data_IF_802266507112
#
_entry.id   IF_802266507112
#
_cell.length_a   1.000
_cell.length_b   1.000
_cell.length_c   1.000
_cell.angle_alpha   90.00
_cell.angle_beta   90.00
_cell.angle_gamma   90.00
#
_symmetry.space_group_name_H-M   'P 1'
#
loop_
_entity.id
_entity.type
_entity.pdbx_description
1 polymer ?
#
# COMPACT_ATOMS: atom_id res chain seq x y z
N UNK A 1 -6.31 -16.84 -29.60
CA UNK A 1 -7.35 -15.79 -30.21
C UNK A 1 -8.19 -14.82 -29.39
N UNK A 2 -7.09 -13.55 -29.37
CA UNK A 2 -8.35 -12.44 -28.02
C UNK A 2 -8.58 -11.67 -28.55
N UNK A 3 -9.06 -11.31 -29.99
CA UNK A 3 -10.32 -10.84 -30.08
C UNK A 3 -11.36 -11.17 -30.13
N UNK A 4 -12.16 -12.45 -29.26
CA UNK A 4 -13.19 -13.09 -29.40
C UNK A 4 -13.95 -13.72 -30.35
N UNK A 5 -15.35 -14.01 -30.09
CA UNK A 5 -16.41 -14.36 -31.02
C UNK A 5 -16.20 -13.79 -32.19
N UNK A 6 -16.29 -14.07 -33.32
CA UNK A 6 -16.17 -13.23 -34.88
C UNK A 6 -17.85 -12.71 -34.76
N UNK A 7 -18.88 -13.36 -34.36
CA UNK A 7 -20.09 -12.51 -34.44
C UNK A 7 -21.05 -12.06 -33.25
N UNK A 8 -19.99 -11.75 -31.80
CA UNK A 8 -20.43 -11.78 -30.84
C UNK A 8 -19.94 -10.07 -30.63
N UNK A 9 -21.16 -9.30 -30.16
CA UNK A 9 -21.13 -8.03 -29.72
C UNK A 9 -19.81 -7.47 -28.67
N UNK A 10 -19.15 -6.26 -28.99
CA UNK A 10 -18.38 -5.49 -28.01
C UNK A 10 -18.81 -5.14 -26.68
N UNK A 11 -18.72 -5.65 -25.60
CA UNK A 11 -19.20 -5.55 -24.89
C UNK A 11 -18.47 -4.81 -23.97
N UNK A 12 -18.11 -4.23 -22.70
CA UNK A 12 -17.17 -3.36 -22.04
C UNK A 12 -17.18 -1.47 -21.33
N UNK A 13 -16.28 -1.23 -21.61
CA UNK A 13 -17.05 0.54 -21.47
C UNK A 13 -17.93 0.62 -22.33
N UNK A 14 -19.18 1.58 -22.04
CA UNK A 14 -20.15 1.90 -22.36
C UNK A 14 -19.59 2.89 -23.80
N UNK A 15 -19.78 2.33 -25.29
CA UNK A 15 -19.61 3.38 -26.07
C UNK A 15 -21.11 3.28 -27.27
N UNK A 16 -21.57 4.43 -27.92
CA UNK A 16 -21.99 4.72 -28.90
C UNK A 16 -22.14 5.40 -30.05
N UNK A 17 -22.83 5.28 -31.14
CA UNK A 17 -22.36 6.12 -31.91
C UNK A 17 -23.34 6.96 -32.28
N UNK A 18 -22.50 8.37 -32.24
CA UNK A 18 -23.49 9.69 -32.34
C UNK A 18 -22.71 11.13 -31.93
N UNK A 19 -23.23 12.09 -31.69
CA UNK A 19 -22.62 13.74 -31.93
C UNK A 19 -22.22 13.82 -30.70
N UNK A 20 -23.06 13.25 -29.56
CA UNK A 20 -22.75 13.51 -28.37
C UNK A 20 -22.10 12.36 -27.49
N UNK A 21 -21.04 12.72 -26.73
CA UNK A 21 -20.21 12.42 -25.70
C UNK A 21 -21.22 11.34 -25.48
N UNK A 22 -20.34 10.28 -25.02
CA UNK A 22 -21.36 9.20 -24.43
C UNK A 22 -20.86 8.74 -22.69
N UNK A 23 -18.57 8.89 -22.72
CA UNK A 23 -18.32 8.98 -21.54
C UNK A 23 -18.63 10.37 -20.52
N UNK A 24 -18.72 10.33 -19.33
CA UNK A 24 -18.61 11.77 -18.42
C UNK A 24 -17.42 11.39 -17.39
N UNK A 25 -16.90 12.44 -17.47
CA UNK A 25 -15.66 12.17 -16.40
C UNK A 25 -14.68 10.96 -16.71
N UNK A 26 -13.81 10.63 -16.07
CA UNK A 26 -13.20 9.46 -15.91
C UNK A 26 -14.01 8.33 -15.35
N UNK A 27 -13.88 6.83 -16.18
CA UNK A 27 -15.01 5.84 -15.67
C UNK A 27 -13.75 4.44 -15.62
N UNK A 28 -13.55 3.94 -14.43
CA UNK A 28 -12.59 2.75 -14.28
C UNK A 28 -12.93 1.40 -14.52
N UNK A 29 -12.52 0.58 -14.93
CA UNK A 29 -13.03 -0.87 -15.31
C UNK A 29 -13.04 -0.99 -13.86
N UNK A 30 -13.99 -1.85 -13.50
CA UNK A 30 -14.40 -2.40 -11.74
C UNK A 30 -13.32 -3.84 -11.73
N UNK A 31 -12.41 -4.01 -12.40
CA UNK A 31 -11.79 -5.21 -11.84
C UNK A 31 -10.37 -4.71 -12.69
N UNK A 32 -9.65 -5.10 -11.28
CA UNK A 32 -7.79 -5.13 -11.63
C UNK A 32 -7.44 -6.26 -12.43
N UNK A 33 -6.72 -6.03 -13.42
CA UNK A 33 -6.33 -7.73 -14.06
C UNK A 33 -4.49 -7.66 -13.36
N UNK A 34 -4.00 -8.63 -12.93
CA UNK A 34 -3.17 -9.59 -12.45
C UNK A 34 -2.11 -9.40 -13.75
N UNK A 35 -1.02 -8.77 -13.87
CA UNK A 35 0.12 -9.10 -14.99
C UNK A 35 1.50 -9.12 -14.23
N UNK A 36 2.43 -9.61 -14.93
CA UNK A 36 3.74 -9.66 -14.40
C UNK A 36 4.51 -8.76 -15.72
N UNK A 37 5.43 -8.03 -15.16
CA UNK A 37 6.25 -7.51 -15.86
C UNK A 37 7.02 -8.46 -16.31
N UNK A 38 8.12 -7.65 -17.34
CA UNK A 38 9.15 -8.90 -17.75
C UNK A 38 10.20 -8.86 -17.09
N UNK A 39 10.28 -8.26 -16.18
CA UNK A 39 11.51 -8.62 -14.83
C UNK A 39 10.21 -9.32 -13.70
N UNK A 40 9.59 -9.81 -14.28
CA UNK A 40 8.75 -11.21 -13.25
C UNK A 40 8.10 -10.90 -12.25
N UNK A 41 8.05 -9.60 -11.74
CA UNK A 41 7.42 -8.91 -10.38
C UNK A 41 5.57 -8.68 -11.00
N UNK A 42 4.77 -9.39 -9.92
CA UNK A 42 3.79 -8.62 -10.04
C UNK A 42 3.28 -7.56 -10.09
N UNK A 43 2.03 -7.20 -10.95
CA UNK A 43 1.76 -5.67 -11.16
C UNK A 43 0.07 -5.82 -10.96
N UNK A 44 -0.27 -4.87 -10.93
CA UNK A 44 -2.03 -4.49 -11.16
C UNK A 44 -2.18 -3.52 -12.07
N UNK A 45 -2.90 -4.04 -12.93
CA UNK A 45 -3.28 -3.63 -14.34
C UNK A 45 -4.87 -2.75 -13.69
N UNK A 46 -4.93 -1.39 -14.35
CA UNK A 46 -6.10 -0.42 -13.80
C UNK A 46 -6.30 0.17 -15.35
N UNK A 47 -7.89 -0.41 -16.08
CA UNK A 47 -7.87 0.65 -17.20
C UNK A 47 -8.99 1.90 -16.90
N UNK A 48 -8.95 2.86 -17.45
CA UNK A 48 -9.34 3.89 -17.58
C UNK A 48 -9.79 4.25 -18.82
N UNK A 49 -11.18 4.33 -19.23
CA UNK A 49 -11.78 5.28 -19.80
C UNK A 49 -11.94 6.74 -19.42
N UNK A 50 -12.08 7.87 -20.40
CA UNK A 50 -12.04 9.15 -20.03
C UNK A 50 -13.04 10.25 -21.13
N UNK A 51 -13.59 10.52 -20.89
CA UNK A 51 -14.60 11.72 -21.38
C UNK A 51 -13.95 12.61 -22.42
N UNK A 52 -14.02 12.58 -23.58
CA UNK A 52 -13.65 12.94 -24.83
C UNK A 52 -13.44 14.71 -24.73
N UNK A 53 -12.41 14.90 -24.70
CA UNK A 53 -11.81 16.62 -24.99
C UNK A 53 -12.75 17.38 -26.06
N UNK A 54 -13.15 18.58 -25.13
CA UNK A 54 -13.92 19.92 -26.29
C UNK A 54 -15.53 19.03 -27.08
N UNK A 55 -16.31 18.04 -26.23
CA UNK A 55 -17.64 18.32 -26.86
C UNK A 55 -18.48 19.15 -26.44
N UNK A 56 -19.12 19.32 -27.13
CA UNK A 56 -20.22 20.70 -27.70
C UNK A 56 -21.18 21.28 -26.27
N UNK A 57 -21.29 19.92 -25.08
CA UNK A 57 -21.48 20.40 -23.79
C UNK A 57 -20.56 20.60 -23.10
N UNK A 58 -19.46 20.73 -22.81
CA UNK A 58 -18.46 20.26 -21.74
C UNK A 58 -17.67 21.75 -22.20
N UNK A 59 -17.43 22.47 -21.04
CA UNK A 59 -16.41 23.53 -20.49
C UNK A 59 -15.02 23.57 -21.12
N UNK A 60 -14.01 24.32 -21.73
CA UNK A 60 -12.84 24.32 -21.81
C UNK A 60 -12.38 23.19 -20.65
N UNK A 61 -12.63 24.25 -19.47
CA UNK A 61 -11.83 24.27 -18.18
C UNK A 61 -12.23 22.98 -17.79
N UNK A 62 -13.27 21.87 -17.44
CA UNK A 62 -13.68 20.49 -17.73
C UNK A 62 -12.76 19.78 -18.15
N UNK A 63 -12.74 20.18 -19.72
CA UNK A 63 -11.81 18.86 -20.68
C UNK A 63 -10.69 19.68 -19.88
N UNK A 64 -9.77 20.25 -19.70
CA UNK A 64 -8.45 20.31 -19.28
C UNK A 64 -8.09 19.88 -17.71
N UNK A 65 -9.05 19.77 -16.88
CA UNK A 65 -9.07 19.22 -15.86
C UNK A 65 -9.51 17.70 -15.76
N UNK A 66 -10.03 17.11 -16.58
CA UNK A 66 -10.04 15.63 -16.49
C UNK A 66 -9.20 15.34 -17.69
N UNK A 67 -8.43 15.53 -18.62
CA UNK A 67 -7.11 15.47 -19.23
C UNK A 67 -5.98 15.92 -18.27
N UNK A 68 -5.69 16.66 -17.53
CA UNK A 68 -5.01 17.14 -16.39
C UNK A 68 -4.71 15.70 -15.19
N UNK A 69 -6.20 15.44 -14.89
CA UNK A 69 -6.21 14.42 -14.41
C UNK A 69 -5.76 12.90 -14.67
N UNK A 70 -6.48 12.69 -15.69
CA UNK A 70 -5.91 11.23 -16.37
C UNK A 70 -4.85 11.33 -16.71
N UNK A 71 -3.49 11.97 -16.76
CA UNK A 71 -2.16 12.28 -17.25
C UNK A 71 -1.33 12.14 -16.02
N UNK A 72 -2.28 12.71 -14.66
CA UNK A 72 -1.45 12.24 -13.03
C UNK A 72 -1.84 10.88 -12.64
N UNK A 73 -2.70 10.78 -12.91
CA UNK A 73 -3.37 8.84 -12.38
C UNK A 73 -3.08 7.90 -13.55
N UNK A 74 -2.64 7.94 -14.77
CA UNK A 74 -1.71 7.05 -15.56
C UNK A 74 -0.74 6.67 -15.29
N UNK A 75 -0.15 5.56 -15.82
CA UNK A 75 1.20 5.26 -16.02
C UNK A 75 1.18 5.04 -17.34
N UNK A 76 0.09 5.11 -18.05
CA UNK A 76 0.33 4.67 -20.44
C UNK A 76 -0.54 5.88 -20.13
N UNK A 77 -0.64 6.88 -21.05
CA UNK A 77 -1.68 7.70 -21.21
C UNK A 77 -1.64 7.24 -22.65
N UNK A 78 -3.05 6.86 -23.48
CA UNK A 78 -3.42 6.72 -24.88
C UNK A 78 -3.77 8.05 -25.50
N UNK A 79 -3.24 8.84 -25.88
CA UNK A 79 -4.12 10.15 -26.74
C UNK A 79 -4.40 9.54 -28.02
N UNK A 80 -5.56 9.62 -28.14
CA UNK A 80 -6.53 9.23 -29.67
C UNK A 80 -7.06 10.81 -30.37
N UNK A 81 -6.30 10.60 -31.61
CA UNK A 81 -6.97 11.44 -32.47
C UNK A 81 -7.51 10.55 -33.68
N UNK A 82 -7.51 11.64 -34.35
CA UNK A 82 -8.71 10.85 -35.65
C UNK A 82 -7.87 11.87 -37.10
N UNK A 83 -7.79 10.59 -38.06
CA UNK A 83 -7.08 10.78 -39.08
C UNK A 83 -5.57 11.84 -39.69
N UNK A 84 -4.98 12.51 -38.60
CA UNK A 84 -4.05 13.31 -38.34
C UNK A 84 -3.45 13.85 -37.28
N UNK A 85 -2.19 13.83 -36.78
CA UNK A 85 -1.25 14.16 -35.55
C UNK A 85 -1.32 15.92 -35.88
N UNK A 86 -2.09 16.63 -35.63
CA UNK A 86 -1.40 18.47 -36.02
C UNK A 86 -1.11 18.97 -34.77
N UNK A 87 -0.56 20.04 -34.68
CA UNK A 87 0.35 21.28 -34.00
C UNK A 87 -0.84 22.15 -32.86
N UNK A 88 -1.76 21.82 -33.25
CA UNK A 88 -2.87 22.51 -32.20
C UNK A 88 -3.16 21.27 -31.27
N UNK A 89 -2.91 19.91 -32.01
CA UNK A 89 -3.16 18.94 -31.01
C UNK A 89 -2.22 18.81 -30.10
N UNK A 90 -0.97 19.22 -30.16
CA UNK A 90 0.16 19.00 -29.22
C UNK A 90 0.27 20.11 -28.52
N UNK A 91 -0.81 21.19 -28.48
CA UNK A 91 -0.66 22.74 -27.74
C UNK A 91 -1.35 22.35 -26.48
N UNK A 92 -2.63 21.74 -27.13
CA UNK A 92 -3.41 21.09 -25.86
C UNK A 92 -2.88 20.16 -25.35
N UNK A 93 -2.27 19.47 -25.66
CA UNK A 93 -1.30 18.38 -24.83
C UNK A 93 -0.21 19.07 -23.81
N UNK A 94 0.24 20.02 -24.69
CA UNK A 94 1.20 20.35 -23.53
C UNK A 94 0.62 21.42 -22.59
N UNK A 95 -0.27 21.62 -22.75
CA UNK A 95 -1.20 22.94 -21.63
C UNK A 95 -1.77 21.26 -20.73
N UNK A 96 -1.92 20.67 -21.11
CA UNK A 96 -2.39 19.61 -20.22
C UNK A 96 -1.19 19.11 -19.31
N UNK A 97 -0.16 19.06 -20.20
CA UNK A 97 1.20 18.40 -19.13
C UNK A 97 1.80 19.66 -18.64
N UNK A 98 1.76 20.63 -18.91
CA UNK A 98 2.21 21.76 -18.05
C UNK A 98 1.21 22.38 -17.00
N UNK A 99 0.11 22.36 -16.94
CA UNK A 99 -0.71 21.96 -15.90
C UNK A 99 -0.24 20.81 -14.90
N UNK A 100 -0.42 19.43 -15.32
CA UNK A 100 0.59 18.40 -14.39
C UNK A 100 1.45 18.46 -13.65
N UNK A 101 2.66 18.93 -14.72
CA UNK A 101 4.03 19.32 -13.76
C UNK A 101 3.75 20.38 -13.09
N UNK A 102 3.41 21.62 -13.08
CA UNK A 102 2.83 22.65 -12.30
C UNK A 102 2.48 22.26 -11.13
N UNK A 103 1.53 21.12 -11.74
CA UNK A 103 0.31 20.35 -10.54
C UNK A 103 1.60 19.60 -9.39
N UNK A 104 2.09 19.24 -10.20
CA UNK A 104 3.48 18.23 -9.48
C UNK A 104 4.31 18.99 -8.40
N UNK A 105 4.61 20.57 -8.44
CA UNK A 105 5.08 21.09 -8.21
C UNK A 105 6.79 20.70 -8.68
N UNK A 106 7.14 19.93 -10.08
CA UNK A 106 8.32 20.05 -10.52
C UNK A 106 9.00 21.46 -11.20
N UNK A 107 9.66 22.31 -10.50
CA UNK A 107 10.19 23.24 -11.25
C UNK A 107 11.58 22.62 -11.92
N UNK A 108 11.87 22.67 -12.99
CA UNK A 108 12.77 22.51 -13.76
C UNK A 108 13.16 20.94 -14.39
N UNK A 109 12.51 20.51 -13.76
CA UNK A 109 12.54 18.29 -13.38
C UNK A 109 12.28 17.91 -15.05
N UNK A 110 12.89 16.85 -15.30
CA UNK A 110 12.07 16.29 -16.28
C UNK A 110 10.98 15.32 -15.71
N UNK A 111 9.94 15.59 -16.80
CA UNK A 111 8.49 15.43 -16.48
C UNK A 111 8.09 14.09 -15.66
N UNK A 112 8.02 13.41 -14.67
CA UNK A 112 7.67 11.90 -14.26
C UNK A 112 6.40 11.41 -15.00
N UNK A 113 5.90 11.86 -16.08
CA UNK A 113 4.51 11.20 -16.35
C UNK A 113 5.17 10.33 -16.77
N UNK A 114 4.38 9.10 -16.83
CA UNK A 114 4.54 7.50 -17.29
C UNK A 114 4.92 7.90 -19.15
N UNK A 115 4.29 6.66 -19.69
CA UNK A 115 4.92 6.22 -21.18
C UNK A 115 3.03 7.19 -21.97
N UNK A 116 3.60 8.15 -23.04
CA UNK A 116 2.74 8.98 -23.89
C UNK A 116 2.64 8.29 -25.35
N UNK A 117 1.25 7.50 -25.37
CA UNK A 117 0.95 7.01 -26.59
C UNK A 117 0.23 7.66 -27.87
N UNK A 118 0.11 8.24 -28.38
CA UNK A 118 -0.51 8.85 -29.99
C UNK A 118 -0.76 7.76 -30.60
N UNK A 119 -2.54 7.77 -30.57
CA UNK A 119 -2.44 6.66 -31.61
C UNK A 119 -3.74 7.48 -32.52
N UNK A 120 -3.13 7.50 -33.41
CA UNK A 120 -3.54 7.73 -35.23
C UNK A 120 -4.85 7.50 -35.47
N UNK A 121 -6.01 7.08 -35.40
CA UNK A 121 -6.86 6.80 -35.84
C UNK A 121 -7.52 7.07 -37.70
N UNK A 122 -7.70 6.14 -38.12
CA UNK A 122 -8.51 6.56 -39.54
C UNK A 122 -6.97 6.76 -40.31
N UNK A 123 -6.14 6.63 -40.17
CA UNK A 123 -4.96 7.07 -41.14
C UNK A 123 -4.58 6.86 -42.91
N UNK A 124 -5.14 8.25 -43.08
CA UNK A 124 -5.21 8.29 -45.05
C UNK A 124 -4.30 7.65 -45.43
N UNK A 125 -2.96 7.76 -45.55
CA UNK A 125 -1.38 8.07 -45.94
C UNK A 125 -0.63 7.17 -45.26
N UNK A 126 -0.70 5.81 -46.16
CA UNK A 126 0.23 4.88 -45.87
C UNK A 126 1.22 4.55 -46.34
N UNK A 127 1.24 5.37 -47.53
CA UNK A 127 2.47 5.43 -48.58
C UNK A 127 3.05 6.84 -48.12
N UNK A 128 3.12 7.54 -47.31
CA UNK A 128 3.90 8.41 -46.55
C UNK A 128 4.33 8.19 -45.45
N UNK A 129 3.89 7.42 -44.81
CA UNK A 129 4.22 6.80 -43.33
C UNK A 129 2.88 5.84 -43.16
N UNK A 130 3.83 4.64 -43.16
CA UNK A 130 3.39 3.18 -43.15
C UNK A 130 2.22 2.94 -42.06
N UNK A 131 1.63 2.15 -41.82
CA UNK A 131 0.16 1.53 -40.70
C UNK A 131 1.42 0.96 -39.29
N UNK A 132 0.97 1.30 -38.00
CA UNK A 132 2.15 0.70 -37.06
C UNK A 132 2.91 1.97 -36.75
N UNK A 133 3.46 0.84 -35.83
CA UNK A 133 4.54 1.72 -34.57
C UNK A 133 5.71 2.82 -35.37
N UNK A 134 6.29 2.04 -36.42
CA UNK A 134 7.44 2.71 -37.39
C UNK A 134 6.95 3.37 -38.24
N UNK A 135 5.64 4.04 -38.87
CA UNK A 135 5.23 4.86 -39.36
C UNK A 135 4.86 5.96 -38.71
N UNK A 136 4.65 5.44 -37.02
CA UNK A 136 3.80 6.46 -35.92
C UNK A 136 5.30 7.22 -35.92
N UNK A 137 6.47 6.27 -35.22
CA UNK A 137 7.64 7.00 -35.13
C UNK A 137 8.31 8.17 -36.26
N UNK A 138 7.97 7.66 -37.45
CA UNK A 138 8.37 8.41 -38.50
C UNK A 138 7.94 9.60 -38.77
N UNK A 139 6.27 9.65 -38.30
CA UNK A 139 5.54 10.75 -38.19
C UNK A 139 5.76 11.78 -37.19
N UNK A 140 5.92 11.04 -36.19
CA UNK A 140 6.73 12.36 -35.14
C UNK A 140 8.25 12.59 -35.25
N UNK A 141 9.00 11.92 -36.29
CA UNK A 141 10.19 12.94 -36.66
C UNK A 141 9.63 13.64 -37.58
N UNK A 142 8.64 13.70 -38.53
CA UNK A 142 8.57 14.98 -39.46
C UNK A 142 7.91 15.64 -38.48
N UNK A 143 7.65 15.83 -37.64
CA UNK A 143 6.42 16.89 -37.00
C UNK A 143 7.56 17.99 -36.00
N UNK A 144 8.08 17.28 -34.91
CA UNK A 144 9.09 17.42 -33.92
C UNK A 144 10.51 17.35 -34.36
N UNK A 145 10.98 17.17 -35.65
CA UNK A 145 12.31 16.91 -36.02
C UNK A 145 12.84 18.14 -37.05
N UNK A 146 13.74 18.22 -37.38
CA UNK A 146 15.08 19.28 -37.77
C UNK A 146 14.64 19.61 -39.08
N UNK A 147 13.68 19.14 -40.29
CA UNK A 147 13.18 19.43 -41.39
C UNK A 147 12.39 20.18 -41.47
N UNK A 148 11.58 20.78 -40.26
CA UNK A 148 10.45 21.44 -39.98
C UNK A 148 11.32 23.03 -39.70
N UNK A 149 12.66 23.15 -38.91
CA UNK A 149 13.51 24.04 -38.03
C UNK A 149 13.56 25.45 -38.84
N UNK A 150 13.45 25.00 -40.45
CA UNK A 150 14.20 26.18 -41.49
C UNK A 150 12.48 26.57 -41.59
N UNK A 151 11.58 26.45 -41.17
CA UNK A 151 9.92 26.91 -41.97
C UNK A 151 9.92 27.50 -40.25
N UNK A 152 9.90 27.58 -39.01
CA UNK A 152 9.30 27.46 -37.69
C UNK A 152 9.41 28.92 -37.50
N UNK A 153 8.15 29.55 -36.88
CA UNK A 153 7.41 30.64 -35.71
C UNK A 153 8.38 30.35 -34.48
N UNK A 154 8.97 31.04 -33.23
CA UNK A 154 8.99 30.42 -32.46
C UNK A 154 8.19 30.18 -31.74
N UNK A 155 6.95 30.25 -31.52
CA UNK A 155 6.05 29.00 -30.86
C UNK A 155 6.54 27.83 -30.96
N UNK A 156 6.76 27.40 -32.59
CA UNK A 156 6.73 26.05 -33.05
C UNK A 156 8.34 26.04 -32.34
N UNK A 157 8.71 26.30 -32.36
CA UNK A 157 10.76 26.24 -31.69
C UNK A 157 10.21 25.46 -30.08
N UNK A 158 9.83 26.43 -29.73
CA UNK A 158 9.33 26.11 -28.02
C UNK A 158 8.50 24.59 -27.05
N UNK A 159 7.47 24.39 -28.38
CA UNK A 159 6.21 23.19 -28.15
C UNK A 159 7.31 22.15 -28.70
N UNK A 160 8.44 21.89 -29.94
CA UNK A 160 9.13 20.64 -30.31
C UNK A 160 10.04 20.60 -28.98
N UNK A 161 10.53 21.88 -28.45
CA UNK A 161 11.85 21.73 -27.36
C UNK A 161 11.05 20.93 -26.25
N UNK A 162 9.88 21.50 -25.43
CA UNK A 162 9.21 21.02 -24.87
C UNK A 162 9.23 19.38 -24.86
N UNK A 163 8.45 19.06 -25.74
CA UNK A 163 8.00 17.83 -26.30
C UNK A 163 9.61 17.07 -26.39
N UNK A 164 10.65 17.01 -26.88
CA UNK A 164 12.38 16.48 -26.91
C UNK A 164 12.63 16.66 -25.83
N UNK A 165 12.24 17.71 -24.91
CA UNK A 165 12.50 17.49 -23.08
C UNK A 165 11.70 16.78 -22.39
N UNK A 166 10.62 16.69 -22.70
CA UNK A 166 9.12 16.38 -21.60
C UNK A 166 9.39 14.92 -21.91
N UNK A 167 9.36 14.56 -22.96
CA UNK A 167 9.07 13.02 -23.45
C UNK A 167 9.98 11.96 -23.76
N UNK A 168 11.18 11.58 -23.46
CA UNK A 168 11.74 11.06 -23.28
C UNK A 168 11.09 9.84 -23.67
N UNK A 169 9.86 9.12 -22.80
CA UNK A 169 8.80 8.11 -23.27
C UNK A 169 7.50 8.31 -23.62
N UNK A 170 7.72 8.83 -25.51
CA UNK A 170 6.83 8.37 -26.56
C UNK A 170 6.45 7.60 -27.16
N UNK A 171 5.87 7.69 -27.68
CA UNK A 171 5.26 6.07 -29.05
C UNK A 171 4.11 6.91 -29.84
N UNK A 172 4.20 6.52 -31.18
CA UNK A 172 3.05 6.91 -31.78
C UNK A 172 2.44 5.60 -32.80
N UNK A 173 1.10 5.61 -32.87
CA UNK A 173 0.78 3.80 -34.02
C UNK A 173 0.17 4.92 -34.84
N UNK A 174 0.26 4.43 -35.86
CA UNK A 174 -0.89 4.52 -37.41
C UNK A 174 -1.38 3.57 -37.44
N UNK A 175 -3.51 3.65 -37.00
CA UNK A 175 -4.08 3.11 -37.14
C UNK A 175 -4.75 2.96 -38.58
N UNK A 176 -5.06 1.93 -39.21
CA UNK A 176 -5.80 1.84 -40.36
C UNK A 176 -7.57 2.23 -39.98
N UNK A 177 -7.81 2.61 -41.02
CA UNK A 177 -9.81 2.29 -40.74
C UNK A 177 -10.18 1.21 -40.49
N UNK A 178 -11.19 0.85 -39.40
CA UNK A 178 -11.93 -0.04 -38.98
C UNK A 178 -12.48 -0.65 -40.45
N UNK A 179 -13.22 0.01 -41.18
CA UNK A 179 -14.01 0.03 -42.36
C UNK A 179 -14.69 1.14 -42.58
N UNK A 180 -15.57 0.87 -43.36
CA UNK A 180 -17.35 1.46 -43.99
C UNK A 180 -17.80 0.83 -44.14
N UNK A 181 -19.04 0.22 -42.99
CA UNK A 181 -19.79 -0.72 -43.11
C UNK A 181 -21.74 0.32 -43.88
N UNK A 182 -21.86 0.55 -45.55
CA UNK A 182 -22.43 1.07 -46.05
C UNK A 182 -23.88 1.11 -45.46
N UNK A 183 -24.04 0.55 -44.14
CA UNK A 183 -25.75 0.03 -44.05
C UNK A 183 -25.92 1.42 -43.04
N UNK A 184 -25.20 1.95 -41.83
CA UNK A 184 -25.16 3.01 -41.19
C UNK A 184 -26.06 2.09 -39.69
N UNK A 185 -26.29 1.04 -39.84
CA UNK A 185 -27.20 0.44 -38.81
C UNK A 185 -26.40 -1.24 -38.21
N UNK A 186 -26.38 -0.84 -36.67
CA UNK A 186 -25.47 -1.62 -36.15
C UNK A 186 -24.06 -2.37 -36.12
N UNK A 187 -23.54 -1.01 -36.34
CA UNK A 187 -21.96 -1.09 -35.40
C UNK A 187 -22.65 -2.01 -34.54
N UNK A 188 -22.23 -3.49 -33.86
CA UNK A 188 -22.44 -3.82 -32.49
C UNK A 188 -20.81 -4.37 -31.68
N UNK A 189 -20.13 -3.88 -32.48
CA UNK A 189 -18.32 -3.69 -32.86
C UNK A 189 -17.95 -5.78 -32.45
N UNK A 190 -18.87 -6.16 -33.29
CA UNK A 190 -18.44 -7.39 -33.61
C UNK A 190 -17.06 -7.51 -34.41
N UNK A 191 -16.21 -8.43 -34.88
CA UNK A 191 -15.14 -8.92 -35.54
C UNK A 191 -14.96 -9.28 -36.78
N UNK A 192 -16.38 -9.87 -37.01
CA UNK A 192 -16.82 -9.53 -38.36
C UNK A 192 -17.16 -8.40 -39.17
N UNK A 193 -17.22 -7.77 -38.52
CA UNK A 193 -17.66 -6.09 -38.69
C UNK A 193 -16.38 -5.28 -38.60
N UNK A 194 -15.19 -5.49 -39.09
CA UNK A 194 -13.94 -4.82 -39.02
C UNK A 194 -12.95 -5.21 -40.08
N UNK A 195 -12.32 -4.56 -40.72
CA UNK A 195 -11.75 -4.63 -42.08
C UNK A 195 -10.28 -5.70 -41.51
N UNK A 196 -10.14 -6.93 -42.06
CA UNK A 196 -8.64 -7.55 -41.83
C UNK A 196 -7.35 -6.76 -41.77
N UNK A 197 -6.98 -5.66 -42.34
CA UNK A 197 -5.53 -4.73 -41.96
C UNK A 197 -5.91 -4.07 -40.17
N UNK A 198 -6.96 -3.49 -40.25
CA UNK A 198 -7.67 -3.19 -38.65
C UNK A 198 -7.67 -4.01 -37.89
N UNK A 199 -8.18 -5.42 -37.71
CA UNK A 199 -7.68 -6.68 -37.07
C UNK A 199 -6.37 -6.92 -36.45
N UNK A 200 -5.57 -6.89 -37.70
CA UNK A 200 -4.37 -6.90 -37.65
C UNK A 200 -3.48 -5.91 -36.67
N UNK A 201 -3.36 -4.62 -37.19
CA UNK A 201 -2.88 -3.39 -36.45
C UNK A 201 -2.95 -3.10 -35.04
N UNK A 202 -4.65 -3.88 -34.45
CA UNK A 202 -4.84 -3.80 -33.39
C UNK A 202 -4.44 -4.79 -32.29
N UNK A 203 -4.41 -6.02 -33.14
CA UNK A 203 -3.45 -7.15 -32.24
C UNK A 203 -2.16 -6.33 -32.19
N UNK A 204 -1.32 -5.76 -33.13
CA UNK A 204 0.00 -5.46 -32.64
C UNK A 204 -0.06 -3.68 -31.94
N UNK A 205 -0.88 -3.16 -31.95
CA UNK A 205 -1.54 -2.24 -31.04
C UNK A 205 -1.27 -2.53 -29.17
N UNK A 206 -2.28 -3.57 -29.48
CA UNK A 206 -2.59 -3.77 -28.31
C UNK A 206 -1.50 -4.56 -27.43
N UNK A 207 -0.33 -5.24 -28.10
CA UNK A 207 0.62 -5.78 -27.49
C UNK A 207 1.90 -5.06 -27.28
N UNK A 208 1.73 -4.18 -28.49
CA UNK A 208 2.85 -3.31 -28.13
C UNK A 208 2.58 -1.86 -26.78
N UNK A 209 1.09 -2.13 -26.12
CA UNK A 209 0.84 -1.11 -24.92
C UNK A 209 0.57 -2.00 -23.73
N UNK A 210 0.35 -3.01 -24.00
CA UNK A 210 -0.42 -4.10 -22.67
C UNK A 210 0.38 -5.05 -22.59
N UNK A 211 1.33 -5.54 -23.58
CA UNK A 211 2.16 -6.67 -23.42
C UNK A 211 3.11 -6.51 -21.86
N UNK A 212 3.69 -7.83 -21.79
CA UNK A 212 4.60 -7.67 -20.21
C UNK A 212 5.55 -6.24 -20.38
N UNK A 213 6.24 -6.88 -21.49
CA UNK A 213 7.80 -5.53 -21.46
C UNK A 213 7.50 -4.29 -21.65
N UNK A 214 6.09 -3.79 -22.29
CA UNK A 214 5.73 -2.73 -22.63
C UNK A 214 4.73 -1.95 -21.02
N UNK A 215 4.34 -2.75 -20.24
CA UNK A 215 3.77 -2.28 -18.69
C UNK A 215 4.72 -1.30 -17.72
N UNK A 216 3.95 -0.04 -17.51
CA UNK A 216 4.64 0.85 -17.20
C UNK A 216 4.10 1.01 -15.56
N UNK A 217 5.04 0.83 -14.28
CA UNK A 217 4.16 1.02 -13.05
C UNK A 217 3.81 2.66 -12.66
N UNK A 218 2.79 2.74 -12.03
CA UNK A 218 2.71 4.24 -11.71
C UNK A 218 3.59 4.66 -10.51
N UNK A 219 4.19 5.56 -10.67
CA UNK A 219 4.98 5.93 -9.18
C UNK A 219 4.67 7.54 -9.49
N UNK A 220 5.08 7.79 -7.88
CA UNK A 220 4.65 9.05 -7.43
C UNK A 220 5.94 9.50 -6.70
N UNK A 221 7.01 10.37 -7.17
CA UNK A 221 8.33 11.09 -6.69
C UNK A 221 9.28 9.67 -6.85
N UNK A 222 9.13 9.62 -7.60
CA UNK A 222 9.87 8.04 -8.48
C UNK A 222 9.55 6.35 -7.39
N UNK A 223 8.91 6.61 -6.97
CA UNK A 223 8.30 5.09 -5.84
C UNK A 223 6.87 4.77 -6.50
N UNK A 224 7.12 3.59 -6.66
CA UNK A 224 5.86 2.72 -6.89
C UNK A 224 4.83 2.91 -6.03
N UNK A 225 3.40 2.76 -6.84
CA UNK A 225 2.13 3.19 -5.96
C UNK A 225 1.73 1.65 -5.95
N UNK A 226 0.97 1.08 -4.91
CA UNK A 226 -0.10 0.02 -4.88
C UNK A 226 -1.38 -0.02 -5.69
N UNK A 227 -2.11 -0.27 -5.87
CA UNK A 227 -3.11 0.03 -6.25
C UNK A 227 -4.71 0.64 -5.01
N UNK A 228 -4.34 0.12 -3.71
CA UNK A 228 -5.14 0.80 -2.81
C UNK A 228 -4.19 2.48 -2.36
N UNK A 229 -2.85 2.30 -3.10
CA UNK A 229 -2.13 3.91 -2.91
C UNK A 229 -2.90 4.81 -3.61
N UNK A 230 -3.13 4.11 -5.09
CA UNK A 230 -3.36 4.92 -6.49
C UNK A 230 -4.64 5.35 -5.36
N UNK A 231 -5.48 4.22 -5.33
CA UNK A 231 -6.99 4.95 -4.99
C UNK A 231 -6.87 6.31 -3.91
N UNK A 232 -6.47 6.36 -3.01
CA UNK A 232 -6.72 7.12 -2.00
C UNK A 232 -5.93 8.35 -2.35
N UNK A 233 -4.57 8.43 -3.33
CA UNK A 233 -3.81 9.72 -4.01
C UNK A 233 -4.93 10.04 -5.01
N UNK A 234 -6.20 9.56 -5.73
CA UNK A 234 -6.66 10.17 -6.78
C UNK A 234 -8.28 11.15 -5.36
N UNK A 235 -8.24 10.01 -4.68
CA UNK A 235 -9.19 10.81 -3.60
C UNK A 235 -8.91 11.89 -3.14
N UNK A 236 -7.20 12.20 -2.85
CA UNK A 236 -6.76 13.57 -2.61
C UNK A 236 -6.55 14.60 -3.68
N UNK A 237 -6.20 14.21 -4.75
CA UNK A 237 -5.54 15.20 -5.48
C UNK A 237 -7.78 15.45 -6.40
N UNK A 238 -8.54 15.06 -6.51
CA UNK A 238 -9.91 15.14 -7.38
C UNK A 238 -10.43 16.25 -6.68
N UNK A 239 -10.41 17.23 -5.58
CA UNK A 239 -10.88 18.05 -5.30
C UNK A 239 -10.47 19.19 -5.49
N UNK A 240 -8.78 19.32 -6.08
CA UNK A 240 -8.28 20.41 -6.71
C UNK A 240 -8.57 20.73 -8.31
N UNK A 241 -9.21 19.88 -8.88
CA UNK A 241 -9.64 19.74 -10.32
C UNK A 241 -11.64 20.09 -10.20
N UNK A 242 -12.13 20.84 -9.36
CA UNK A 242 -13.57 20.57 -8.84
C UNK A 242 -13.88 21.97 -8.94
N UNK A 243 -12.88 22.81 -9.50
CA UNK A 243 -13.36 24.28 -10.39
C UNK A 243 -14.13 24.17 -11.01
N UNK A 244 -14.87 25.41 -11.34
CA UNK A 244 -15.64 25.46 -12.84
C UNK A 244 -14.94 27.23 -13.52
N UNK A 245 -13.97 27.71 -12.70
CA UNK A 245 -13.07 28.17 -13.50
C UNK A 245 -11.41 27.54 -14.35
N UNK A 246 -11.57 28.71 -15.57
CA UNK A 246 -10.74 28.37 -16.30
C UNK A 246 -9.42 27.89 -15.19
N UNK A 247 -8.77 26.88 -15.07
CA UNK A 247 -7.47 26.67 -14.36
C UNK A 247 -6.81 27.57 -14.03
N UNK A 248 -6.36 28.52 -13.12
CA UNK A 248 -5.27 28.84 -12.63
C UNK A 248 -4.49 27.07 -11.83
N UNK A 249 -3.29 27.34 -12.52
CA UNK A 249 -2.37 25.97 -11.63
C UNK A 249 -2.62 26.43 -10.56
N UNK A 250 -3.34 25.43 -9.86
CA UNK A 250 -3.16 25.14 -8.62
C UNK A 250 -2.10 23.80 -8.14
N UNK A 251 -1.09 24.40 -7.64
CA UNK A 251 0.04 23.66 -7.38
C UNK A 251 -0.56 22.31 -6.73
N UNK A 252 -0.93 20.88 -7.30
CA UNK A 252 -0.91 19.82 -6.07
C UNK A 252 -0.09 19.21 -5.78
N UNK A 253 1.63 20.09 -5.55
CA UNK A 253 2.36 19.71 -4.62
C UNK A 253 2.16 19.73 -3.37
N UNK A 254 1.49 20.63 -2.59
CA UNK A 254 1.78 20.39 -1.23
C UNK A 254 0.74 18.93 -0.50
N UNK A 255 -0.34 18.77 -1.43
CA UNK A 255 -1.19 17.60 -1.21
C UNK A 255 -0.48 16.23 -1.50
N UNK A 256 0.21 16.39 -2.81
CA UNK A 256 1.28 14.94 -3.14
C UNK A 256 2.23 14.55 -2.12
N UNK A 257 3.06 16.27 -1.38
CA UNK A 257 4.40 16.14 -0.72
C UNK A 257 3.31 15.34 0.81
N UNK A 258 2.12 15.91 1.08
CA UNK A 258 1.54 15.64 2.21
C UNK A 258 1.27 13.85 2.30
N UNK A 259 1.00 13.46 0.92
CA UNK A 259 0.33 12.20 0.54
C UNK A 259 1.39 10.91 0.44
N UNK A 260 2.97 11.62 0.45
CA UNK A 260 4.21 10.99 0.29
C UNK A 260 4.57 10.78 2.10
N UNK A 261 4.15 11.99 2.28
CA UNK A 261 5.09 11.74 3.87
C UNK A 261 3.41 10.64 4.78
N UNK A 262 2.57 10.64 4.28
CA UNK A 262 1.66 9.90 4.82
C UNK A 262 1.89 8.64 4.47
N UNK A 263 2.33 8.07 3.43
CA UNK A 263 2.69 6.82 3.24
C UNK A 263 4.48 6.61 3.86
N UNK A 264 5.37 7.35 3.75
CA UNK A 264 6.02 6.91 4.37
C UNK A 264 6.09 6.87 5.99
N UNK A 265 5.03 7.62 6.52
CA UNK A 265 5.08 7.24 8.26
C UNK A 265 3.99 5.70 8.21
N UNK A 266 3.37 5.34 7.51
CA UNK A 266 2.57 4.17 7.19
C UNK A 266 3.39 3.29 6.66
N UNK A 267 4.59 3.15 6.40
CA UNK A 267 5.76 2.35 5.97
C UNK A 267 6.55 2.32 7.44
N UNK A 268 6.95 3.16 7.86
CA UNK A 268 7.95 3.70 9.10
C UNK A 268 7.21 2.63 10.75
N UNK A 269 6.04 3.13 10.55
CA UNK A 269 4.72 2.37 11.59
C UNK A 269 4.69 1.08 11.57
N UNK A 270 4.76 0.65 10.32
CA UNK A 270 4.64 -0.70 9.80
C UNK A 270 5.72 -1.81 10.61
N UNK A 271 6.90 -0.83 9.80
CA UNK A 271 8.62 -1.56 10.20
C UNK A 271 8.50 -1.64 11.15
N UNK A 272 8.46 -0.33 12.45
CA UNK A 272 8.71 -0.65 13.66
C UNK A 272 7.55 -1.48 14.41
N UNK A 273 6.32 -1.71 14.05
CA UNK A 273 5.31 -2.77 14.60
C UNK A 273 6.28 -4.15 14.62
N UNK A 274 6.84 -4.45 13.56
CA UNK A 274 7.28 -5.59 12.81
C UNK A 274 8.55 -5.60 13.78
N UNK A 275 9.74 -5.20 13.79
CA UNK A 275 10.92 -5.02 14.71
C UNK A 275 10.99 -4.76 16.06
N UNK A 276 9.74 -4.39 16.67
CA UNK A 276 9.28 -4.47 18.15
C UNK A 276 8.73 -5.62 18.42
N UNK A 277 7.74 -6.04 17.30
CA UNK A 277 7.22 -8.02 17.60
C UNK A 277 8.58 -8.72 17.76
N UNK A 278 9.17 -8.84 16.80
CA UNK A 278 10.23 -9.66 16.05
C UNK A 278 10.87 -9.62 17.69
N UNK A 279 11.88 -8.69 18.21
CA UNK A 279 12.28 -8.50 19.71
C UNK A 279 11.73 -9.21 21.03
N UNK A 280 10.68 -9.20 20.72
CA UNK A 280 9.86 -10.06 21.61
C UNK A 280 10.08 -11.87 21.53
N UNK A 281 9.88 -12.10 20.00
CA UNK A 281 10.00 -13.23 19.71
C UNK A 281 10.98 -14.22 19.84
N UNK A 282 12.29 -13.08 19.89
CA UNK A 282 13.36 -13.87 19.69
C UNK A 282 13.82 -14.12 21.01
N UNK A 283 13.36 -14.05 22.03
CA UNK A 283 13.43 -14.11 23.47
C UNK A 283 12.78 -14.92 24.53
N UNK A 284 13.39 -15.97 24.63
CA UNK A 284 12.98 -17.12 25.63
C UNK A 284 12.58 -16.98 27.26
N UNK A 285 13.81 -15.87 27.37
CA UNK A 285 13.66 -15.10 28.53
C UNK A 285 13.16 -13.77 28.69
N UNK A 286 12.39 -13.76 29.39
CA UNK A 286 11.32 -12.61 30.08
C UNK A 286 12.80 -11.05 30.17
N UNK A 287 12.89 -10.47 29.13
CA UNK A 287 14.03 -9.27 28.99
C UNK A 287 13.66 -8.36 30.64
N UNK A 288 14.73 -7.29 31.00
CA UNK A 288 14.98 -6.68 31.97
C UNK A 288 13.98 -5.47 30.91
N UNK A 289 13.56 -4.36 31.89
CA UNK A 289 13.11 -2.95 31.48
C UNK A 289 14.04 -2.36 31.21
N UNK A 290 14.90 -2.25 31.06
CA UNK A 290 16.31 -1.84 31.03
C UNK A 290 17.18 -2.23 29.83
N UNK A 291 17.07 -3.24 29.07
CA UNK A 291 17.80 -3.57 28.07
C UNK A 291 16.57 -3.67 26.95
N UNK A 292 15.02 -3.44 27.75
CA UNK A 292 13.92 -3.04 26.77
C UNK A 292 14.04 -2.07 26.23
N UNK A 293 14.25 -1.07 27.11
CA UNK A 293 14.40 0.39 26.78
C UNK A 293 15.02 0.63 25.66
N UNK A 294 16.63 -0.20 26.30
CA UNK A 294 17.66 -0.05 24.94
C UNK A 294 17.23 -0.39 23.46
N UNK A 295 16.55 -1.83 23.67
CA UNK A 295 16.25 -2.96 22.60
C UNK A 295 15.63 -1.33 21.41
N UNK A 296 14.19 -0.52 21.96
CA UNK A 296 13.09 0.28 21.65
C UNK A 296 14.41 1.38 20.99
N UNK A 297 15.09 1.60 21.83
CA UNK A 297 15.75 3.16 21.53
C UNK A 297 16.71 2.30 20.15
N UNK A 298 17.33 1.74 19.77
CA UNK A 298 18.06 1.07 19.01
C UNK A 298 16.98 1.45 17.36
N UNK A 299 15.84 0.52 17.46
CA UNK A 299 14.91 0.37 16.87
C UNK A 299 14.54 1.56 16.21
N UNK A 300 13.64 2.15 17.22
CA UNK A 300 13.34 3.64 16.94
C UNK A 300 14.04 5.07 15.98
N UNK A 301 15.94 4.50 16.16
CA UNK A 301 16.69 4.88 15.93
C UNK A 301 16.73 4.89 14.50
N UNK A 302 16.95 3.62 14.36
CA UNK A 302 16.86 2.67 12.83
C UNK A 302 15.62 3.18 11.69
N UNK A 303 14.20 3.04 12.38
CA UNK A 303 13.49 3.23 11.91
C UNK A 303 13.03 4.87 11.60
N UNK A 304 13.69 5.54 12.61
CA UNK A 304 13.46 7.12 11.98
C UNK A 304 14.77 7.74 10.99
N UNK A 305 15.87 7.10 11.14
CA UNK A 305 16.88 7.22 9.88
C UNK A 305 16.37 6.75 9.05
N UNK A 306 15.48 5.77 8.52
CA UNK A 306 14.90 5.02 7.20
C UNK A 306 13.95 6.12 7.05
N UNK A 307 13.12 6.45 7.60
CA UNK A 307 12.09 7.49 7.34
C UNK A 307 12.40 8.98 7.24
N UNK A 308 13.33 9.17 7.53
CA UNK A 308 14.38 10.74 7.62
C UNK A 308 14.78 10.42 6.02
N UNK A 309 15.31 9.37 5.56
CA UNK A 309 16.28 9.41 3.98
C UNK A 309 15.12 8.92 3.22
N UNK A 310 13.91 8.42 3.52
CA UNK A 310 12.63 7.89 2.58
C UNK A 310 12.60 8.90 1.27
N UNK A 311 13.08 8.17 0.15
CA UNK A 311 12.98 8.62 -0.91
C UNK A 311 11.79 9.89 -1.60
N UNK A 312 10.03 9.04 -0.82
CA UNK A 312 8.96 9.76 -0.85
C UNK A 312 9.25 11.66 -0.12
N UNK A 313 10.32 11.38 0.72
CA UNK A 313 10.44 12.93 1.23
C UNK A 313 11.48 13.45 0.97
N UNK A 314 12.63 12.91 -0.02
CA UNK A 314 13.57 13.68 -0.62
C UNK A 314 12.97 15.09 -1.32
N UNK A 315 12.09 14.54 -2.42
CA UNK A 315 11.43 15.56 -3.00
C UNK A 315 10.98 17.02 -2.88
N UNK A 316 10.02 16.74 -1.54
CA UNK A 316 9.39 17.65 -1.31
C UNK A 316 9.89 18.69 0.38
N UNK A 317 11.15 18.04 0.49
CA UNK A 317 11.36 18.72 1.90
C UNK A 317 11.16 17.64 3.44
N UNK A 318 11.80 18.02 4.38
CA UNK A 318 11.62 17.74 5.76
C UNK A 318 10.25 17.80 5.84
N UNK A 319 9.53 16.85 6.72
CA UNK A 319 8.18 17.12 6.98
C UNK A 319 7.85 16.85 8.65
N UNK A 320 8.94 18.05 8.85
CA UNK A 320 8.53 18.30 10.71
C UNK A 320 7.31 17.49 11.11
N UNK A 321 6.91 18.22 10.86
CA UNK A 321 4.88 17.87 11.41
C UNK A 321 4.65 16.14 11.42
N UNK A 322 5.35 15.72 10.04
CA UNK A 322 4.99 14.16 9.90
C UNK A 322 5.75 13.57 11.09
N UNK A 323 6.99 13.89 11.12
CA UNK A 323 7.92 13.21 11.97
C UNK A 323 7.43 13.50 13.51
N UNK A 324 6.84 14.67 14.15
CA UNK A 324 6.10 14.74 15.25
C UNK A 324 5.40 13.84 15.93
N UNK A 325 4.15 13.71 14.45
CA UNK A 325 3.33 12.75 14.81
C UNK A 325 3.69 11.83 14.52
N UNK A 326 5.25 10.46 13.81
CA UNK A 326 5.22 9.25 14.16
C UNK A 326 6.19 9.17 15.29
N UNK A 327 6.45 9.91 15.94
CA UNK A 327 7.35 10.01 17.49
C UNK A 327 6.22 10.15 18.29
N UNK A 328 5.13 10.61 18.08
CA UNK A 328 4.14 10.26 19.42
C UNK A 328 3.36 9.28 18.89
N UNK A 329 3.47 8.76 18.09
CA UNK A 329 2.74 6.91 17.09
C UNK A 329 3.47 6.16 17.71
N UNK A 330 4.69 5.98 18.10
CA UNK A 330 5.62 5.05 18.37
C UNK A 330 5.83 5.39 19.82
N UNK A 331 5.42 6.58 20.65
CA UNK A 331 5.20 5.85 22.27
C UNK A 331 4.08 5.79 22.82
N UNK A 332 3.24 6.01 21.72
CA UNK A 332 1.66 4.86 22.02
C UNK A 332 1.89 3.72 22.02
N UNK A 333 2.20 3.52 20.76
CA UNK A 333 2.68 2.04 20.18
C UNK A 333 3.52 0.79 21.45
N UNK A 334 4.39 1.74 21.87
CA UNK A 334 5.65 1.44 22.79
C UNK A 334 4.91 1.28 24.72
N UNK A 335 4.26 2.54 24.59
CA UNK A 335 3.44 2.35 26.34
C UNK A 335 2.28 1.18 26.08
N UNK A 336 1.57 0.97 25.13
CA UNK A 336 0.91 -0.34 25.11
C UNK A 336 1.56 -1.53 25.20
N UNK A 337 3.02 -1.55 24.50
CA UNK A 337 3.64 -2.79 24.72
C UNK A 337 4.01 -2.92 26.07
N UNK A 338 4.43 -1.98 26.46
CA UNK A 338 5.01 -2.12 27.88
C UNK A 338 4.33 -2.57 29.25
N UNK A 339 3.13 -2.17 28.73
CA UNK A 339 1.81 -2.44 29.69
C UNK A 339 1.77 -4.18 29.79
N UNK A 340 1.34 -4.69 28.50
CA UNK A 340 1.37 -6.11 28.36
C UNK A 340 2.78 -6.79 28.63
N UNK A 341 4.10 -6.45 28.47
CA UNK A 341 4.94 -6.66 28.34
C UNK A 341 5.34 -6.69 30.62
N UNK A 342 4.71 -5.65 31.22
CA UNK A 342 4.74 -5.78 32.32
C UNK A 342 3.46 -6.73 33.31
N UNK A 343 2.22 -7.13 32.58
CA UNK A 343 1.09 -7.87 32.96
C UNK A 343 2.03 -9.21 32.57
N UNK A 344 2.77 -9.48 31.60
CA UNK A 344 3.27 -11.17 31.56
C UNK A 344 4.35 -11.36 32.54
N UNK A 345 5.21 -10.17 33.00
CA UNK A 345 6.18 -10.50 34.07
C UNK A 345 5.18 -10.42 35.46
N UNK A 346 4.22 -10.34 35.98
CA UNK A 346 3.55 -10.29 37.21
C UNK A 346 3.36 -11.74 36.78
N UNK A 347 2.21 -12.33 36.12
CA UNK A 347 1.90 -13.86 35.86
C UNK A 347 2.92 -14.73 35.60
N UNK A 348 4.17 -14.53 35.23
CA UNK A 348 5.19 -15.54 35.91
C UNK A 348 6.09 -15.59 36.98
N UNK A 349 6.38 -14.28 37.39
CA UNK A 349 6.51 -14.46 38.64
C UNK A 349 5.41 -15.22 39.66
N UNK A 350 4.12 -15.08 39.36
CA UNK A 350 3.25 -15.66 40.33
C UNK A 350 3.28 -17.36 39.83
N UNK A 351 3.72 -17.45 38.92
CA UNK A 351 3.72 -18.78 38.38
C UNK A 351 4.78 -19.48 38.91
N UNK A 352 6.05 -18.72 38.94
CA UNK A 352 7.34 -18.90 39.43
C UNK A 352 7.10 -19.59 41.33
N UNK A 353 6.65 -18.66 41.42
CA UNK A 353 5.95 -18.96 42.89
C UNK A 353 5.51 -20.14 43.22
N UNK A 354 3.84 -20.29 42.73
CA UNK A 354 3.25 -21.07 42.77
C UNK A 354 3.71 -22.87 42.02
N UNK A 355 5.27 -22.45 40.74
CA UNK A 355 5.85 -24.17 41.34
C UNK A 355 7.00 -24.14 42.31
N UNK A 356 7.64 -23.39 42.98
CA UNK A 356 8.07 -23.16 44.29
C UNK A 356 7.66 -23.75 45.18
N UNK A 357 6.30 -23.53 45.95
CA UNK A 357 5.42 -23.75 46.35
C UNK A 357 4.72 -25.22 46.08
N UNK A 358 4.89 -26.14 45.11
CA UNK A 358 4.33 -26.95 44.63
C UNK A 358 5.39 -27.54 44.85
N UNK A 359 7.22 -27.64 44.55
CA UNK A 359 7.97 -28.07 44.81
C UNK A 359 8.15 -28.58 46.48
N UNK A 360 8.06 -27.62 46.93
CA UNK A 360 8.15 -27.65 48.07
C UNK A 360 7.04 -28.39 49.48
N UNK A 361 5.96 -28.61 48.46
CA UNK A 361 4.87 -29.19 49.31
C UNK A 361 4.65 -30.81 48.76
N UNK A 362 5.05 -31.11 47.39
CA UNK A 362 5.79 -32.26 46.92
C UNK A 362 6.64 -32.66 47.68
N UNK A 363 7.33 -31.77 47.86
CA UNK A 363 8.97 -32.96 48.79
C UNK A 363 8.88 -32.56 50.22
N UNK A 364 8.05 -31.90 51.12
CA UNK A 364 7.71 -32.24 52.35
C UNK A 364 6.95 -33.31 52.39
N UNK A 365 5.37 -33.49 51.46
CA UNK A 365 4.80 -34.93 51.68
C UNK A 365 5.58 -36.36 51.85
N UNK A 366 6.43 -36.04 50.68
CA UNK A 366 7.60 -36.93 50.32
C UNK A 366 8.59 -37.20 51.52
N UNK A 367 8.37 -36.19 52.53
CA UNK A 367 9.47 -36.67 53.19
C UNK A 367 8.13 -37.32 54.86
N UNK A 368 7.36 -36.56 54.79
CA UNK A 368 6.63 -37.10 55.68
C UNK A 368 6.20 -38.58 55.84
N UNK A 369 5.77 -38.75 54.33
CA UNK A 369 5.47 -40.09 54.04
C UNK A 369 6.52 -40.99 54.33
N UNK A 370 7.93 -40.92 53.99
CA UNK A 370 9.42 -41.86 54.50
C UNK A 370 9.33 -41.86 56.16
N UNK A 371 9.01 -40.66 56.39
CA UNK A 371 8.90 -40.68 57.92
C UNK A 371 7.78 -41.33 59.16
N UNK A 372 6.75 -41.64 58.29
CA UNK A 372 5.56 -42.76 58.71
C UNK A 372 5.37 -43.53 58.66
N UNK A 373 6.30 -44.29 57.24
CA UNK A 373 6.66 -45.68 56.78
C UNK A 373 7.64 -46.21 57.65
N UNK A 374 8.79 -45.18 58.13
CA UNK A 374 10.02 -46.06 58.97
C UNK A 374 10.07 -46.05 60.65
N UNK A 375 8.62 -44.78 60.69
CA UNK A 375 8.17 -45.36 62.33
C UNK A 375 7.05 -46.18 62.49
N UNK A 376 5.92 -46.68 61.41
CA UNK A 376 5.01 -47.82 61.38
C UNK A 376 5.98 -49.22 61.14
N UNK A 377 6.97 -48.98 60.20
CA UNK A 377 8.04 -50.13 60.67
C UNK A 377 8.33 -50.72 61.97
N UNK A 378 8.94 -50.01 62.79
CA UNK A 378 9.55 -49.87 63.89
C UNK A 378 8.69 -49.99 64.96
N UNK A 379 7.35 -50.15 65.06
CA UNK A 379 6.32 -49.56 65.71
C UNK A 379 6.00 -51.06 65.93
N UNK A 380 5.54 -51.60 64.57
CA UNK A 380 4.91 -53.18 64.27
C UNK A 380 5.79 -54.40 65.28
N UNK A 381 7.10 -54.03 64.92
CA UNK A 381 8.11 -54.71 65.06
C UNK A 381 9.02 -55.33 66.75
N UNK A 382 8.24 -53.89 66.90
CA UNK A 382 8.65 -54.44 69.04
C UNK A 382 7.76 -54.34 69.89
N UNK A 383 6.41 -54.24 69.89
CA UNK A 383 5.10 -54.07 70.28
C UNK A 383 3.51 -54.94 69.73
N UNK A 384 3.22 -56.14 70.54
CA UNK A 384 2.09 -56.68 70.14
C UNK A 384 1.07 -55.50 70.27
N UNK A 385 -0.18 -55.99 70.13
CA UNK A 385 -1.80 -55.67 70.32
C UNK A 385 -1.98 -54.38 70.79
N UNK A 386 -1.02 -53.80 72.23
CA UNK A 386 -1.08 -53.04 72.74
C UNK A 386 -0.74 -51.24 72.01
N UNK A 387 0.55 -51.84 70.75
CA UNK A 387 0.92 -50.50 70.08
C UNK A 387 -0.08 -50.18 69.14
N UNK A 388 -1.06 -50.86 68.49
CA UNK A 388 -2.11 -50.55 67.43
C UNK A 388 -3.58 -49.29 68.18
N UNK A 389 -3.57 -49.19 69.44
CA UNK A 389 -4.06 -48.23 70.27
C UNK A 389 -2.89 -47.02 70.06
N UNK A 390 -1.61 -47.08 70.28
CA UNK A 390 -0.22 -45.90 70.22
C UNK A 390 0.04 -45.69 68.65
N UNK A 391 -0.35 -46.70 67.67
CA UNK A 391 -0.45 -46.13 66.09
C UNK A 391 -1.28 -45.42 66.00
N UNK A 392 -2.74 -45.65 66.35
CA UNK A 392 -3.88 -45.28 65.88
C UNK A 392 -3.75 -43.53 66.81
N UNK A 393 -3.61 -43.38 68.05
CA UNK A 393 -2.94 -42.12 68.47
C UNK A 393 -1.97 -41.15 68.05
N UNK A 394 -1.54 -41.82 67.54
CA UNK A 394 -0.08 -40.92 67.12
C UNK A 394 -0.52 -40.57 65.41
N UNK A 395 -1.40 -41.48 64.70
CA UNK A 395 -1.52 -41.31 63.42
C UNK A 395 -2.79 -40.23 63.70
N UNK A 396 -3.93 -40.36 64.39
CA UNK A 396 -4.85 -38.90 64.84
C UNK A 396 -4.25 -38.14 64.88
N UNK A 397 -2.62 -37.28 65.86
CA UNK A 397 -2.01 -36.49 66.29
C UNK A 397 -1.13 -36.25 64.87
N UNK A 398 -0.62 -36.92 63.94
CA UNK A 398 -0.09 -36.35 62.88
C UNK A 398 -1.23 -35.84 61.60
N UNK A 399 -2.41 -36.66 62.28
CA UNK A 399 -3.27 -35.91 60.93
C UNK A 399 -3.83 -34.15 61.92
N UNK A 400 -3.76 -34.44 62.74
CA UNK A 400 -4.12 -32.93 63.61
C UNK A 400 -3.13 -32.32 62.89
N UNK A 401 -1.59 -32.56 63.56
CA UNK A 401 -0.47 -31.70 63.09
C UNK A 401 -0.47 -31.28 61.52
N UNK A 402 -1.11 -32.22 60.82
CA UNK A 402 -1.16 -31.86 58.97
C UNK A 402 -1.75 -31.19 58.74
N UNK A 403 -3.25 -30.99 59.96
CA UNK A 403 -4.69 -30.64 59.02
C UNK A 403 -4.50 -28.58 59.65
N UNK A 404 -3.58 -28.85 61.08
CA UNK A 404 -3.51 -27.57 61.51
C UNK A 404 -2.27 -26.48 60.56
N UNK A 405 -1.01 -27.79 60.15
CA UNK A 405 -0.05 -26.86 59.19
C UNK A 405 -0.79 -26.32 58.20
N UNK A 406 -1.86 -27.51 57.15
CA UNK A 406 -2.94 -27.09 56.58
C UNK A 406 -3.22 -25.94 56.18
N UNK A 407 -4.05 -25.50 57.79
CA UNK A 407 -4.61 -24.27 57.84
C UNK A 407 -3.73 -23.27 58.31
N UNK A 408 -2.49 -23.46 58.50
CA UNK A 408 -1.64 -21.95 59.20
C UNK A 408 -1.04 -21.82 57.72
N UNK A 409 -0.94 -22.84 56.76
CA UNK A 409 -0.05 -22.49 55.51
C UNK A 409 -1.97 -21.86 54.60
N UNK A 410 -2.77 -22.65 54.49
CA UNK A 410 -3.56 -21.56 54.07
C UNK A 410 -4.17 -19.91 54.24
N UNK A 411 -4.15 -20.17 55.68
CA UNK A 411 -3.85 -18.61 56.60
C UNK A 411 -2.60 -18.18 55.88
N UNK A 412 -1.26 -17.88 55.58
CA UNK A 412 -0.50 -17.64 55.38
C UNK A 412 -0.81 -17.27 53.96
N UNK A 413 -0.98 -18.05 52.98
CA UNK A 413 -1.32 -17.82 51.76
C UNK A 413 -2.56 -17.10 51.45
N UNK A 414 -3.85 -16.83 52.16
CA UNK A 414 -4.15 -16.14 52.47
C UNK A 414 -4.02 -15.12 52.73
N UNK A 415 -3.06 -14.74 53.83
CA UNK A 415 -2.76 -13.20 54.43
C UNK A 415 -1.63 -12.72 53.57
N UNK A 416 -1.05 -13.49 52.28
CA UNK A 416 0.13 -12.92 51.27
C UNK A 416 -0.82 -12.78 50.06
N UNK A 417 -1.77 -13.19 50.04
CA UNK A 417 -2.99 -12.45 48.93
C UNK A 417 -3.62 -11.68 49.35
N UNK A 418 -4.13 -11.15 50.51
CA UNK A 418 -4.39 -10.05 50.88
C UNK A 418 -3.37 -8.88 51.25
N UNK A 419 -2.47 -9.43 51.42
CA UNK A 419 -1.13 -8.60 51.25
C UNK A 419 -0.98 -7.79 50.09
N UNK A 420 -1.04 -8.91 49.03
CA UNK A 420 -0.57 -8.37 48.06
C UNK A 420 -1.87 -7.53 47.53
N UNK A 421 -3.05 -7.99 47.18
CA UNK A 421 -4.14 -6.96 47.09
C UNK A 421 -4.27 -6.00 47.84
N UNK A 422 -3.87 -5.41 48.97
CA UNK A 422 -3.82 -4.33 49.63
C UNK A 422 -2.66 -3.64 49.07
N UNK A 423 -1.46 -4.01 48.71
CA UNK A 423 -0.11 -3.24 48.52
C UNK A 423 -0.83 -2.86 46.76
N UNK A 424 -0.93 -3.88 46.19
CA UNK A 424 -2.02 -2.78 45.23
C UNK A 424 -2.89 -1.70 45.25
N UNK A 425 -3.79 -2.13 46.05
CA UNK A 425 -4.79 -1.08 46.37
C UNK A 425 -4.33 0.27 46.56
N UNK A 426 -3.24 0.26 47.82
CA UNK A 426 -2.28 1.17 48.46
C UNK A 426 -1.51 1.94 47.24
N UNK A 427 -0.74 0.90 46.05
CA UNK A 427 -0.01 1.50 44.99
C UNK A 427 -1.15 2.22 43.94
N UNK A 428 -1.89 1.84 43.66
CA UNK A 428 -3.47 2.31 43.34
C UNK A 428 -3.79 3.63 43.68
N UNK A 429 -3.69 4.12 44.87
CA UNK A 429 -3.97 5.05 45.64
C UNK A 429 -3.20 6.20 45.52
N UNK A 430 -1.55 5.86 45.56
CA UNK A 430 -0.50 6.44 45.43
C UNK A 430 0.01 6.98 44.10
N UNK A 431 -0.96 6.96 42.97
CA UNK A 431 -0.54 6.85 42.05
C UNK A 431 -1.40 7.62 41.36
N UNK A 432 -3.15 8.14 41.96
CA UNK A 432 -3.96 8.93 41.73
C UNK A 432 -4.16 10.52 43.09
N UNK A 433 -3.20 10.12 44.11
CA UNK A 433 -2.58 11.89 44.59
C UNK A 433 -0.79 11.81 43.88
#
# INVERSE_FOLDING_TARGET
>A
DWLGEPNKPLEGFPWKSGKDAHTEGIVFWSHLFRAATADKKEVAVLLADTQGSFGTNSSTAESVHICALSVLISSIQVFNVMRNLQLDHLQHLQMYYEYGTYAQGLEGGTSGFGLCVFLVRDWEWPEDCEFGWEGGERLLQKILGTESRNKATDELRHLRTYFESCLSSRKCFLMPSPGHTDDGCRLNGAVDGITEPFKRYLGDFVQGVLSPSELVVKTVAGVPLTASQLCKFVEKITPMFSSKELPVPVSVAPQTAQFCAQLAREEALKTYRASVAEAFRSTEKLISPEELRQKEKSIRNEVLYSFDNAPRLKLYGYHKKARESLIKNFDAIFSKFRARHEADRKNDEEKEVWRKLDFFFSYFFSFLRSFFHSFLIRAVGRFGAVAIVLLLATICIATAVIVEVFFAVTRVLSLTAIGIGLATSFFCYLVFF
#
